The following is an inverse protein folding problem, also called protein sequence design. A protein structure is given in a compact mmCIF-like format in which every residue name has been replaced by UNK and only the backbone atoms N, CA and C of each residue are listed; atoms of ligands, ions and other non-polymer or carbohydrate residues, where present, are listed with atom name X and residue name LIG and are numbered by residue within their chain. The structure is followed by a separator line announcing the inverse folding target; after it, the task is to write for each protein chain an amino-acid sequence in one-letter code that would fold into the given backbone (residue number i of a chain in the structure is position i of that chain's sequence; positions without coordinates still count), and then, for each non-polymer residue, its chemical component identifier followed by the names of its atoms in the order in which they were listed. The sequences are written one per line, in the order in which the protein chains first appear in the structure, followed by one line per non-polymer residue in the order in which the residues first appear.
data_IF_512688374662
#
_entry.id   IF_512688374662
#
_cell.length_a   1.000
_cell.length_b   1.000
_cell.length_c   1.000
_cell.angle_alpha   90.00
_cell.angle_beta   90.00
_cell.angle_gamma   90.00
#
_symmetry.space_group_name_H-M   'P 1'
#
loop_
_entity.id
_entity.type
_entity.pdbx_description
1 polymer ?
#
# COMPACT_ATOMS: atom_id res chain seq x y z
N UNK A 1 11.65 22.65 -7.34
CA UNK A 1 10.27 22.94 -7.71
C UNK A 1 9.64 22.81 -9.08
N UNK A 2 10.24 22.57 -9.80
CA UNK A 2 10.07 21.71 -11.22
C UNK A 2 10.15 20.57 -11.14
N UNK A 3 11.62 20.06 -11.32
CA UNK A 3 11.99 18.87 -11.01
C UNK A 3 10.86 18.01 -10.53
N UNK A 4 10.17 18.07 -9.10
CA UNK A 4 9.57 17.76 -8.46
C UNK A 4 7.79 17.26 -9.43
N UNK A 5 7.72 18.38 -10.42
CA UNK A 5 6.31 18.31 -11.06
C UNK A 5 6.72 17.22 -11.77
N UNK A 6 7.97 17.05 -12.42
CA UNK A 6 8.06 16.43 -13.77
C UNK A 6 8.01 14.94 -13.16
N UNK A 7 8.87 14.71 -12.35
CA UNK A 7 8.50 13.48 -11.24
C UNK A 7 7.40 13.14 -11.38
N UNK A 8 6.45 13.46 -10.37
CA UNK A 8 5.57 13.21 -10.72
C UNK A 8 4.23 13.24 -11.56
N UNK A 9 4.79 14.21 -12.85
CA UNK A 9 3.97 13.72 -14.04
C UNK A 9 4.41 12.46 -14.49
N UNK A 10 5.51 12.02 -14.59
CA UNK A 10 6.06 10.53 -15.56
C UNK A 10 5.28 9.78 -14.16
N UNK A 11 5.54 10.05 -13.12
CA UNK A 11 4.89 8.85 -12.06
C UNK A 11 3.15 8.90 -12.60
N UNK A 12 2.50 10.02 -13.17
CA UNK A 12 1.14 9.67 -13.42
C UNK A 12 0.81 9.06 -14.59
N UNK A 13 2.02 9.38 -15.38
CA UNK A 13 2.25 8.71 -17.07
C UNK A 13 2.36 7.33 -17.10
N UNK A 14 3.15 6.61 -16.55
CA UNK A 14 3.27 5.30 -15.92
C UNK A 14 2.01 4.60 -15.37
N UNK A 15 1.48 5.20 -14.23
CA UNK A 15 0.26 4.71 -13.94
C UNK A 15 -0.68 4.47 -15.02
N UNK A 16 -1.26 5.35 -15.61
CA UNK A 16 -2.20 5.24 -16.79
C UNK A 16 -1.70 4.37 -18.17
N UNK A 17 -0.23 3.86 -17.77
CA UNK A 17 0.46 3.03 -18.83
C UNK A 17 0.30 1.86 -18.28
N UNK A 18 0.43 1.35 -17.02
CA UNK A 18 0.32 0.23 -16.29
C UNK A 18 -1.80 -0.12 -16.52
N UNK A 19 -2.48 0.86 -15.71
CA UNK A 19 -3.54 0.92 -16.13
C UNK A 19 -4.11 0.06 -17.71
N UNK A 20 -3.64 0.63 -18.31
CA UNK A 20 -4.16 0.65 -20.01
C UNK A 20 -3.39 -1.44 -20.66
N UNK A 21 -2.63 -1.37 -20.12
CA UNK A 21 -1.82 -2.67 -20.29
C UNK A 21 -2.70 -3.68 -19.20
N UNK A 22 -3.06 -3.43 -17.96
CA UNK A 22 -4.20 -4.35 -17.52
C UNK A 22 -5.54 -4.50 -17.63
N UNK A 23 -6.41 -3.35 -18.00
CA UNK A 23 -7.49 -3.42 -18.53
C UNK A 23 -8.20 -2.69 -17.11
N UNK A 24 -7.81 -2.20 -16.15
CA UNK A 24 -8.21 -1.82 -14.72
C UNK A 24 -7.87 -0.56 -14.70
N UNK A 25 -8.92 0.46 -14.39
CA UNK A 25 -8.40 1.94 -14.14
C UNK A 25 -7.31 2.40 -13.13
N UNK A 26 -6.68 2.76 -12.79
CA UNK A 26 -5.44 3.56 -11.81
C UNK A 26 -6.86 3.84 -10.48
N UNK A 27 -6.53 3.30 -9.63
CA UNK A 27 -7.52 3.67 -8.34
C UNK A 27 -6.79 4.94 -7.95
N UNK A 28 -8.00 5.75 -7.86
CA UNK A 28 -7.72 6.90 -7.27
C UNK A 28 -8.37 6.79 -5.42
N UNK A 29 -7.03 7.06 -4.52
CA UNK A 29 -6.76 6.69 -3.06
C UNK A 29 -7.90 7.92 -2.71
N UNK A 30 -9.07 7.74 -3.25
CA UNK A 30 -10.48 8.24 -2.82
C UNK A 30 -11.07 7.22 -1.40
N UNK A 31 -11.32 7.70 -0.80
CA UNK A 31 -12.81 7.09 0.12
C UNK A 31 -13.68 6.59 -0.67
N UNK A 32 -14.03 5.13 -0.60
CA UNK A 32 -15.46 4.71 -1.85
C UNK A 32 -16.44 5.77 -1.08
N UNK A 33 -17.23 6.31 -2.24
CA UNK A 33 -18.59 6.67 -1.99
C UNK A 33 -19.37 5.93 -1.31
N UNK A 34 -19.65 6.24 0.46
CA UNK A 34 -20.88 5.54 0.89
C UNK A 34 -20.77 3.56 0.54
N UNK A 35 -19.56 2.76 0.60
CA UNK A 35 -19.84 1.69 1.17
C UNK A 35 -20.53 1.16 2.83
N UNK A 36 -21.63 0.40 2.30
CA UNK A 36 -21.94 -0.44 4.12
C UNK A 36 -20.57 -0.39 4.50
N UNK A 37 -19.82 -0.14 5.46
CA UNK A 37 -19.32 -0.52 6.48
C UNK A 37 -19.40 -2.21 6.84
N UNK A 38 -18.57 -3.05 6.77
CA UNK A 38 -18.87 -4.12 7.75
C UNK A 38 -19.42 -3.90 9.18
N UNK A 39 -20.43 -4.89 9.57
CA UNK A 39 -21.34 -4.73 10.68
C UNK A 39 -20.75 -4.88 12.20
N UNK A 40 -19.41 -4.39 12.24
CA UNK A 40 -18.45 -4.25 13.53
C UNK A 40 -18.05 -2.92 13.61
N UNK A 41 -18.21 -1.50 12.65
CA UNK A 41 -17.92 -0.05 12.74
C UNK A 41 -19.60 0.36 12.92
N UNK A 42 -19.87 1.00 14.33
CA UNK A 42 -20.77 1.77 15.10
C UNK A 42 -21.13 2.81 13.72
N UNK A 43 -22.22 2.90 13.30
CA UNK A 43 -23.18 4.01 12.17
C UNK A 43 -22.82 4.90 12.02
N UNK A 44 -21.65 5.54 13.21
CA UNK A 44 -21.91 7.07 13.65
C UNK A 44 -20.10 7.09 13.06
N UNK A 45 -20.08 8.16 12.00
CA UNK A 45 -18.96 8.34 11.54
C UNK A 45 -18.40 9.61 12.60
N UNK A 46 -17.96 9.34 14.04
CA UNK A 46 -16.89 10.45 14.37
C UNK A 46 -16.11 10.74 13.19
N UNK A 47 -15.57 12.27 12.80
CA UNK A 47 -14.57 12.79 12.53
C UNK A 47 -13.46 12.61 13.25
N UNK A 48 -12.38 11.71 12.74
CA UNK A 48 -11.47 11.21 13.27
C UNK A 48 -11.16 9.72 13.79
N UNK A 49 -12.12 8.77 13.62
CA UNK A 49 -11.73 7.50 13.76
C UNK A 49 -11.23 6.78 12.51
N UNK A 50 -9.86 6.09 12.64
CA UNK A 50 -8.90 5.41 11.67
C UNK A 50 -9.85 4.69 11.25
N UNK A 51 -10.13 4.56 9.73
CA UNK A 51 -10.91 4.21 8.87
C UNK A 51 -10.09 2.93 7.75
N UNK A 52 -9.90 1.89 8.37
CA UNK A 52 -9.38 0.89 7.11
C UNK A 52 -10.09 0.05 5.81
N UNK A 53 -9.67 0.91 4.87
CA UNK A 53 -10.23 0.50 3.68
C UNK A 53 -9.43 -0.24 2.86
N UNK A 54 -10.01 -1.61 2.44
CA UNK A 54 -9.15 -2.59 1.67
C UNK A 54 -10.54 -2.81 0.27
N UNK A 55 -9.62 -2.34 -0.60
CA UNK A 55 -10.30 -2.74 -2.06
C UNK A 55 -8.94 -3.68 -2.54
N UNK A 56 -9.92 -4.93 -2.97
CA UNK A 56 -9.53 -5.97 -3.56
C UNK A 56 -10.11 -6.19 -5.27
N UNK A 57 -8.56 -5.96 -5.97
CA UNK A 57 -8.81 -6.58 -7.69
C UNK A 57 -9.09 -7.97 -7.10
N UNK A 58 -9.92 -8.34 -8.09
CA UNK A 58 -10.52 -9.86 -8.59
C UNK A 58 -9.70 -10.67 -9.35
N UNK A 59 -8.48 -10.86 -8.50
CA UNK A 59 -7.21 -12.13 -8.44
C UNK A 59 -7.43 -13.39 -6.76
N UNK A 60 -8.12 -14.43 -7.77
CA UNK A 60 -7.73 -15.31 -6.66
C UNK A 60 -6.58 -15.84 -6.58
N UNK A 61 -6.34 -15.39 -5.51
CA UNK A 61 -4.56 -15.58 -4.95
C UNK A 61 -4.84 -16.92 -4.88
N UNK A 62 -3.19 -17.72 -5.26
CA UNK A 62 -2.57 -18.93 -5.24
C UNK A 62 -2.05 -18.75 -3.92
N UNK A 63 -2.01 -20.17 -3.27
CA UNK A 63 -1.44 -20.36 -1.57
C UNK A 63 -0.68 -19.73 -1.41
N UNK A 64 0.31 -19.20 -2.29
CA UNK A 64 1.62 -18.56 -1.97
C UNK A 64 1.83 -16.95 -2.50
N UNK A 65 0.56 -16.50 -2.62
CA UNK A 65 0.17 -15.10 -3.40
C UNK A 65 0.85 -14.18 -2.69
N UNK A 66 0.92 -14.74 -1.47
CA UNK A 66 1.28 -13.18 0.25
C UNK A 66 2.43 -13.70 0.93
N UNK A 67 2.88 -12.74 1.17
CA UNK A 67 4.35 -12.39 2.12
C UNK A 67 3.84 -12.24 3.53
N UNK A 68 3.97 -13.02 4.39
CA UNK A 68 3.55 -12.99 5.77
C UNK A 68 4.34 -11.80 6.29
N UNK A 69 3.28 -10.91 7.05
CA UNK A 69 4.20 -10.26 7.67
C UNK A 69 4.94 -10.43 9.03
N UNK A 70 3.75 -11.12 9.90
CA UNK A 70 4.29 -12.33 10.67
C UNK A 70 3.44 -11.09 12.19
N UNK A 71 2.53 -10.39 11.60
CA UNK A 71 1.33 -9.80 12.61
C UNK A 71 0.05 -10.45 12.40
N UNK A 72 -0.81 -10.93 12.77
CA UNK A 72 -1.64 -11.65 12.55
C UNK A 72 -2.97 -10.77 12.47
N UNK A 73 -2.84 -9.76 13.15
CA UNK A 73 -3.95 -8.67 12.66
C UNK A 73 -3.99 -8.21 11.23
N UNK A 74 -2.38 -7.59 11.41
CA UNK A 74 -2.48 -7.01 9.93
C UNK A 74 -2.23 -7.96 9.20
N UNK A 75 -1.65 -9.17 8.59
CA UNK A 75 -1.71 -10.10 7.88
C UNK A 75 -3.35 -10.34 7.43
N UNK A 76 -4.25 -10.68 8.07
CA UNK A 76 -5.87 -10.71 7.99
C UNK A 76 -6.39 -9.91 7.30
N UNK A 77 -6.46 -8.43 8.09
CA UNK A 77 -6.74 -7.49 7.02
C UNK A 77 -6.43 -7.23 6.22
N UNK A 78 -4.83 -7.63 5.04
CA UNK A 78 -4.31 -7.92 4.01
C UNK A 78 -4.69 -8.82 3.63
N UNK A 79 -5.48 -10.12 3.63
CA UNK A 79 -5.66 -11.59 3.42
C UNK A 79 -4.53 -11.97 3.19
N UNK A 80 -3.62 -12.15 3.80
CA UNK A 80 -2.85 -13.25 3.97
C UNK A 80 -1.08 -12.62 4.68
N UNK A 81 -1.18 -10.82 4.05
CA UNK A 81 -0.06 -10.40 4.29
C UNK A 81 0.25 -9.66 2.86
N UNK A 82 1.41 -8.98 2.50
CA UNK A 82 1.63 -8.43 1.51
C UNK A 82 1.52 -9.32 0.37
N UNK A 83 0.72 -8.75 -1.10
CA UNK A 83 0.39 -9.61 -2.35
C UNK A 83 2.41 -9.47 -2.67
N UNK A 84 2.59 -10.81 -3.30
CA UNK A 84 4.38 -10.74 -4.08
C UNK A 84 3.68 -10.57 -5.66
N UNK A 85 4.48 -10.46 -6.08
CA UNK A 85 4.75 -9.32 -7.73
C UNK A 85 3.85 -8.71 -7.92
N UNK A 86 3.76 -7.81 -6.93
CA UNK A 86 2.82 -6.58 -6.59
C UNK A 86 3.46 -5.14 -6.57
N UNK A 87 2.48 -4.09 -6.75
CA UNK A 87 3.24 -2.58 -5.63
C UNK A 87 2.76 -2.43 -4.91
N UNK A 88 2.96 -2.48 -3.96
CA UNK A 88 2.60 -1.58 -2.52
C UNK A 88 3.05 -0.13 -2.26
N UNK A 89 2.37 0.48 -1.93
CA UNK A 89 2.11 1.74 -1.99
C UNK A 89 1.89 2.22 -0.39
N UNK A 90 2.66 2.99 0.70
CA UNK A 90 2.58 3.48 1.90
C UNK A 90 2.53 5.17 1.99
N UNK A 91 1.49 5.87 2.10
CA UNK A 91 1.14 7.29 2.55
C UNK A 91 1.49 7.76 3.51
N UNK A 92 2.15 8.73 3.59
CA UNK A 92 1.93 9.89 4.63
C UNK A 92 1.00 11.14 4.19
N UNK A 93 0.29 11.41 4.92
CA UNK A 93 -0.76 12.42 5.01
C UNK A 93 -0.12 13.32 4.59
N UNK A 94 1.40 14.45 5.34
CA UNK A 94 2.33 15.57 4.67
C UNK A 94 3.19 14.79 4.92
N UNK A 95 4.25 15.91 3.71
CA UNK A 95 5.69 15.80 3.19
C UNK A 95 6.68 15.69 4.57
N UNK A 96 6.28 16.04 5.79
CA UNK A 96 6.92 15.80 6.67
C UNK A 96 7.13 14.23 7.36
N UNK A 97 5.89 13.49 7.11
CA UNK A 97 5.92 12.17 7.52
C UNK A 97 6.62 11.16 6.73
N UNK A 98 7.36 11.44 5.61
CA UNK A 98 8.00 10.87 4.72
C UNK A 98 9.06 9.96 5.74
N UNK A 99 10.26 10.70 6.89
CA UNK A 99 10.64 9.78 7.87
C UNK A 99 9.60 8.52 8.46
N UNK A 100 8.34 8.87 8.99
CA UNK A 100 7.75 7.93 9.59
C UNK A 100 7.60 6.86 8.67
N UNK A 101 7.08 7.42 7.21
CA UNK A 101 6.72 6.57 6.35
C UNK A 101 7.72 5.38 5.85
N UNK A 102 8.96 5.69 5.67
CA UNK A 102 10.36 4.84 5.35
C UNK A 102 10.97 4.32 6.14
N UNK A 103 10.35 4.74 7.89
CA UNK A 103 10.87 3.92 9.08
C UNK A 103 9.51 2.78 9.63
N UNK A 104 8.42 2.75 9.30
CA UNK A 104 7.25 2.00 9.08
C UNK A 104 7.50 1.35 7.80
N UNK A 105 8.17 1.53 6.67
CA UNK A 105 8.50 0.38 5.27
C UNK A 105 9.54 -0.04 5.65
N UNK A 106 10.74 0.23 6.39
CA UNK A 106 11.55 -0.82 6.82
C UNK A 106 11.53 -1.15 8.63
N UNK A 107 10.20 -1.36 8.98
CA UNK A 107 9.84 -1.97 10.46
C UNK A 107 9.39 -3.61 9.59
N UNK A 108 8.39 -2.66 8.41
CA UNK A 108 7.20 -4.49 7.90
C UNK A 108 9.12 -5.23 7.43
N UNK A 109 9.80 -4.71 6.62
CA UNK A 109 10.69 -5.58 5.75
C UNK A 109 11.41 -6.08 7.00
N UNK A 110 12.15 -5.49 8.16
CA UNK A 110 12.36 -6.26 9.50
C UNK A 110 11.29 -7.65 9.72
N UNK A 111 10.62 -7.19 10.05
CA UNK A 111 9.55 -8.01 10.30
C UNK A 111 9.29 -9.47 9.54
N UNK A 112 9.02 -9.27 8.22
CA UNK A 112 9.27 -10.23 7.09
C UNK A 112 10.10 -11.01 6.85
N UNK A 113 11.79 -10.29 7.11
CA UNK A 113 13.11 -11.23 7.48
C UNK A 113 12.83 -11.95 8.24
N UNK A 114 12.44 -11.54 9.32
CA UNK A 114 12.15 -12.74 10.86
C UNK A 114 11.16 -14.01 10.46
N UNK A 115 10.54 -13.67 9.67
CA UNK A 115 9.80 -14.81 8.79
C UNK A 115 10.04 -15.86 7.52
N UNK A 116 10.86 -15.29 7.37
CA UNK A 116 11.43 -15.62 5.80
C UNK A 116 12.98 -15.20 5.04
N UNK A 117 14.01 -16.01 6.09
CA UNK A 117 15.43 -16.12 5.36
C UNK A 117 15.70 -16.05 4.05
N UNK A 118 16.58 -15.52 3.81
CA UNK A 118 17.28 -15.31 2.50
C UNK A 118 16.59 -14.55 1.44
N UNK A 119 15.70 -13.34 1.66
CA UNK A 119 14.87 -12.90 0.98
C UNK A 119 15.60 -11.15 0.78
N UNK A 120 16.42 -11.58 -0.68
CA UNK A 120 17.21 -10.12 -1.11
C UNK A 120 16.45 -8.92 -0.91
N UNK A 121 16.64 -7.54 -0.64
CA UNK A 121 15.52 -6.50 -0.14
C UNK A 121 17.06 -5.35 -1.36
N UNK A 122 16.41 -4.46 -1.79
CA UNK A 122 16.90 -3.33 -2.39
C UNK A 122 16.13 -2.54 -1.92
N UNK A 123 16.93 -1.16 -1.43
CA UNK A 123 16.81 -0.07 -1.26
C UNK A 123 16.94 0.98 -2.03
N UNK A 124 16.02 1.56 -2.85
CA UNK A 124 16.23 2.68 -3.69
C UNK A 124 15.76 4.05 -3.37
N UNK A 125 17.01 4.69 -2.29
CA UNK A 125 16.80 6.11 -2.15
C UNK A 125 17.01 7.20 -3.18
N UNK A 126 16.46 8.41 -2.82
CA UNK A 126 16.45 9.49 -3.76
C UNK A 126 17.84 10.00 -3.83
N UNK A 127 18.87 10.18 -4.77
CA UNK A 127 19.80 10.75 -4.62
C UNK A 127 20.67 12.22 -4.13
N UNK A 128 19.38 12.79 -3.46
CA UNK A 128 19.37 13.81 -3.14
C UNK A 128 18.87 13.73 -1.49
N UNK A 129 19.72 14.58 -0.49
CA UNK A 129 19.59 14.80 0.78
C UNK A 129 20.01 16.58 0.42
#
# INVERSE_FOLDING_TARGET
MAMTAVARETVFALRRQIAKIEGTLPERLQAPAAAPLDAGASADPTPGSDLTIIRRGLAAALPDAFLPIGVERLDAALGGGLPKAALTEIHGLETRDAGAVAGFALSLVSLILNQAQGLPILWIGTSEI
#
